data_IF_530352627336
#
_entry.id   IF_530352627336
#
_cell.length_a   1.000
_cell.length_b   1.000
_cell.length_c   1.000
_cell.angle_alpha   90.00
_cell.angle_beta   90.00
_cell.angle_gamma   90.00
#
_symmetry.space_group_name_H-M   'P 1'
#
loop_
_entity.id
_entity.type
_entity.pdbx_description
1 polymer ?
#
# COMPACT_ATOMS: atom_id res chain seq x y z
N UNK A 1 15.64 19.93 7.11
CA UNK A 1 17.26 19.15 7.38
C UNK A 1 17.69 17.98 7.77
N UNK A 2 17.51 16.95 7.36
CA UNK A 2 17.75 16.07 7.89
C UNK A 2 18.45 16.01 9.10
N UNK A 3 18.61 15.38 10.41
CA UNK A 3 18.87 15.35 11.83
C UNK A 3 20.55 14.63 11.05
N UNK A 4 21.61 15.26 11.94
CA UNK A 4 22.78 14.63 11.53
C UNK A 4 22.66 13.34 12.44
N UNK A 5 23.46 12.18 11.94
CA UNK A 5 23.74 10.97 12.13
C UNK A 5 23.70 10.93 13.74
N UNK A 6 24.09 10.23 14.84
CA UNK A 6 24.20 10.17 16.01
C UNK A 6 25.94 9.89 16.21
N UNK A 7 26.67 10.34 17.23
CA UNK A 7 28.60 10.04 17.04
C UNK A 7 28.48 8.87 17.30
N UNK A 8 27.55 7.89 18.19
CA UNK A 8 27.57 6.54 18.34
C UNK A 8 27.26 5.64 17.12
N UNK A 9 26.53 6.30 15.85
CA UNK A 9 26.35 5.19 14.92
C UNK A 9 27.49 5.60 13.87
N UNK A 10 28.16 6.44 14.44
CA UNK A 10 29.22 7.08 13.05
C UNK A 10 30.71 6.16 13.38
N UNK A 11 30.79 6.39 14.68
CA UNK A 11 32.00 5.44 15.59
C UNK A 11 31.53 4.13 15.12
N UNK A 12 30.59 3.34 15.44
CA UNK A 12 29.98 1.70 15.06
C UNK A 12 30.20 1.31 13.82
N UNK A 13 30.04 2.47 12.46
CA UNK A 13 30.56 2.38 11.53
C UNK A 13 31.97 2.05 10.81
N UNK A 14 32.66 3.06 11.90
CA UNK A 14 34.26 3.16 11.59
C UNK A 14 34.73 1.81 11.90
N UNK A 15 34.34 1.49 13.24
CA UNK A 15 34.71 0.21 13.96
C UNK A 15 34.63 -1.21 13.06
N UNK A 16 33.19 -1.19 12.20
CA UNK A 16 33.15 -1.93 11.26
C UNK A 16 33.76 -2.17 10.33
N UNK A 17 34.32 -0.77 9.49
CA UNK A 17 35.27 -0.57 8.11
C UNK A 17 36.61 -1.27 8.55
N UNK A 18 36.81 -1.00 9.77
CA UNK A 18 38.46 -1.18 9.86
C UNK A 18 38.38 -2.86 10.03
N UNK A 19 37.36 -3.19 10.66
CA UNK A 19 37.38 -4.97 10.81
C UNK A 19 37.07 -5.64 9.55
N UNK A 20 36.26 -5.27 8.56
CA UNK A 20 36.65 -5.55 7.14
C UNK A 20 37.47 -5.01 6.03
N UNK A 21 38.47 -3.93 6.69
CA UNK A 21 39.44 -4.12 5.73
C UNK A 21 40.24 -5.05 6.44
N UNK A 22 40.46 -4.69 7.54
CA UNK A 22 41.57 -6.23 7.96
C UNK A 22 41.20 -7.08 7.45
N UNK A 23 40.07 -8.04 7.73
CA UNK A 23 39.79 -9.12 6.95
C UNK A 23 40.14 -9.38 5.47
N UNK A 24 39.73 -8.36 4.87
CA UNK A 24 39.82 -8.38 3.02
C UNK A 24 41.44 -8.11 3.00
N UNK A 25 42.55 -7.45 4.01
CA UNK A 25 43.80 -7.58 3.48
C UNK A 25 44.48 -8.85 4.36
N UNK A 26 43.54 -9.96 4.99
CA UNK A 26 44.09 -11.45 5.32
C UNK A 26 43.54 -12.07 4.17
N UNK A 27 42.43 -12.00 3.43
CA UNK A 27 42.28 -12.64 2.15
C UNK A 27 43.27 -12.52 1.13
N UNK A 28 43.41 -11.37 0.79
CA UNK A 28 44.44 -11.02 -0.36
C UNK A 28 45.73 -11.20 -0.15
N UNK A 29 45.97 -11.61 1.36
CA UNK A 29 47.86 -12.43 1.67
C UNK A 29 47.59 -14.10 1.36
N UNK A 30 46.33 -14.47 1.75
CA UNK A 30 45.93 -15.91 0.94
C UNK A 30 45.85 -16.25 -0.35
N UNK A 31 45.66 -15.26 -1.26
CA UNK A 31 45.66 -15.45 -2.86
C UNK A 31 46.57 -15.43 -3.36
N UNK A 32 47.79 -15.09 -2.70
CA UNK A 32 49.25 -15.25 -3.27
C UNK A 32 49.63 -16.46 -3.47
N UNK A 33 49.25 -17.46 -2.97
CA UNK A 33 49.35 -19.11 -3.40
C UNK A 33 48.06 -20.06 -3.66
N UNK A 34 47.97 -20.34 -5.03
CA UNK A 34 47.00 -20.73 -5.61
C UNK A 34 46.79 -22.05 -5.04
N UNK A 35 45.43 -22.17 -4.90
CA UNK A 35 44.35 -23.45 -5.20
C UNK A 35 44.43 -24.79 -3.53
N UNK A 36 43.47 -24.30 -2.97
CA UNK A 36 42.14 -25.26 -2.51
C UNK A 36 41.40 -24.77 -1.88
N UNK A 37 40.22 -25.53 -1.93
CA UNK A 37 38.41 -24.60 -1.21
C UNK A 37 38.77 -25.69 0.05
N UNK A 38 39.50 -25.34 0.68
CA UNK A 38 39.16 -25.85 2.38
C UNK A 38 38.80 -25.04 3.79
N UNK A 39 37.41 -24.87 4.33
CA UNK A 39 37.36 -24.37 5.23
C UNK A 39 38.18 -24.39 6.28
N UNK A 40 38.35 -23.45 7.06
CA UNK A 40 39.42 -23.32 7.93
C UNK A 40 38.75 -22.67 8.82
N UNK A 41 37.93 -22.98 9.49
CA UNK A 41 37.80 -22.48 11.48
C UNK A 41 39.36 -21.90 11.68
N UNK A 42 38.96 -21.05 12.83
CA UNK A 42 39.78 -20.84 13.96
C UNK A 42 40.08 -19.39 14.17
N UNK A 43 40.46 -18.47 15.21
CA UNK A 43 39.38 -18.42 16.21
C UNK A 43 39.20 -16.79 16.91
N UNK A 44 37.94 -17.62 17.73
CA UNK A 44 37.53 -16.27 18.46
C UNK A 44 38.65 -15.81 20.03
N UNK A 45 39.17 -14.70 19.50
CA UNK A 45 39.76 -14.40 21.02
C UNK A 45 39.63 -13.22 21.36
N UNK A 46 38.65 -12.43 22.27
CA UNK A 46 39.01 -11.23 23.18
C UNK A 46 38.73 -9.76 22.79
N UNK A 47 37.44 -10.26 22.67
CA UNK A 47 36.70 -8.96 23.22
C UNK A 47 35.61 -9.21 24.44
N UNK A 48 35.52 -8.93 25.41
CA UNK A 48 34.93 -9.27 26.31
C UNK A 48 34.39 -7.57 26.87
N UNK A 49 33.39 -7.78 26.50
CA UNK A 49 32.14 -6.72 27.29
C UNK A 49 30.73 -6.05 26.36
N UNK A 50 30.41 -6.69 25.56
CA UNK A 50 28.90 -6.72 24.90
C UNK A 50 27.93 -7.95 24.57
N UNK A 51 28.68 -8.73 25.13
CA UNK A 51 27.63 -10.35 25.29
C UNK A 51 26.59 -10.90 26.34
N UNK A 52 26.88 -9.68 26.86
CA UNK A 52 26.12 -9.80 28.33
C UNK A 52 24.34 -9.52 28.46
N UNK A 53 23.68 -9.25 27.14
CA UNK A 53 22.26 -9.42 26.84
C UNK A 53 21.68 -10.29 25.90
N UNK A 54 22.70 -11.41 25.53
CA UNK A 54 21.99 -12.84 25.12
C UNK A 54 22.00 -13.91 25.44
N UNK A 55 22.61 -14.19 26.51
CA UNK A 55 22.46 -14.98 27.44
C UNK A 55 21.17 -15.51 28.43
N UNK A 56 20.46 -16.24 27.81
CA UNK A 56 19.08 -17.07 28.23
C UNK A 56 18.19 -17.55 27.27
N UNK A 57 17.84 -18.50 26.65
CA UNK A 57 17.54 -19.20 26.04
C UNK A 57 18.23 -20.83 24.85
N UNK A 58 18.08 -21.45 25.51
CA UNK A 58 18.92 -22.76 24.53
C UNK A 58 18.82 -22.79 23.06
N UNK A 59 19.25 -23.35 22.27
CA UNK A 59 19.59 -24.74 21.97
C UNK A 59 18.55 -25.18 21.30
N UNK A 60 18.04 -24.96 19.98
CA UNK A 60 17.67 -26.56 18.81
C UNK A 60 17.61 -25.95 17.93
N UNK A 61 18.66 -25.68 17.03
CA UNK A 61 18.32 -25.55 15.50
C UNK A 61 19.11 -25.94 14.24
N UNK A 62 18.81 -26.77 13.79
CA UNK A 62 19.77 -26.87 12.37
C UNK A 62 19.78 -25.91 11.68
N UNK A 63 21.20 -25.43 11.31
CA UNK A 63 21.53 -24.30 10.46
C UNK A 63 20.89 -24.98 8.71
N UNK A 64 19.62 -24.07 8.04
CA UNK A 64 19.22 -23.72 6.57
C UNK A 64 20.25 -22.46 6.72
N UNK A 65 21.45 -22.43 5.72
CA UNK A 65 22.04 -21.35 5.22
C UNK A 65 20.95 -20.43 4.83
N UNK A 66 20.30 -19.12 5.50
CA UNK A 66 19.93 -18.56 5.05
C UNK A 66 21.03 -17.27 4.10
N UNK A 67 20.48 -17.03 2.50
CA UNK A 67 21.87 -15.90 2.55
C UNK A 67 21.60 -14.43 2.45
N UNK A 68 22.24 -13.97 2.38
CA UNK A 68 22.38 -12.17 2.57
C UNK A 68 21.26 -11.70 1.92
N UNK A 69 20.59 -11.97 0.79
CA UNK A 69 19.48 -11.41 -0.03
C UNK A 69 18.41 -11.20 0.62
N UNK A 70 18.19 -12.74 1.52
CA UNK A 70 17.09 -12.26 2.62
C UNK A 70 16.84 -11.57 3.64
N UNK A 71 17.97 -11.43 4.27
CA UNK A 71 18.77 -10.82 5.28
C UNK A 71 18.42 -9.07 4.86
N UNK A 72 18.95 -8.94 3.70
CA UNK A 72 18.53 -7.51 3.26
C UNK A 72 17.10 -7.27 2.39
N UNK A 73 16.17 -8.16 2.58
CA UNK A 73 14.52 -7.91 2.33
C UNK A 73 14.29 -7.76 3.83
N UNK A 74 14.59 -8.48 4.74
CA UNK A 74 14.09 -8.26 6.12
C UNK A 74 14.28 -6.64 6.39
N UNK A 75 15.06 -6.15 6.26
CA UNK A 75 15.85 -4.67 5.47
C UNK A 75 15.02 -3.63 5.09
N UNK A 76 14.46 -4.05 4.06
CA UNK A 76 13.71 -3.50 3.38
C UNK A 76 12.41 -3.07 3.20
N UNK A 77 11.76 -4.49 4.29
CA UNK A 77 10.54 -4.58 3.81
C UNK A 77 9.82 -5.60 2.96
N UNK A 78 9.14 -5.98 3.34
CA UNK A 78 7.91 -7.24 2.57
C UNK A 78 6.60 -6.61 1.84
N UNK A 79 6.31 -7.28 0.98
CA UNK A 79 4.92 -7.27 0.20
C UNK A 79 3.93 -8.32 0.60
N UNK A 80 2.95 -8.76 1.36
CA UNK A 80 2.09 -10.10 1.47
C UNK A 80 0.83 -9.71 1.67
N UNK A 81 0.26 -10.87 1.06
CA UNK A 81 -1.18 -11.19 1.12
C UNK A 81 -1.67 -11.02 2.73
N UNK A 82 -2.25 -10.26 3.10
CA UNK A 82 -2.49 -9.71 4.47
C UNK A 82 -4.11 -10.95 4.57
N UNK A 83 -4.78 -11.13 6.49
CA UNK A 83 -5.54 -12.04 6.30
C UNK A 83 -6.56 -11.64 5.67
N UNK A 84 -6.93 -10.65 5.15
CA UNK A 84 -8.01 -9.93 4.12
C UNK A 84 -7.73 -10.28 2.83
N UNK A 85 -7.21 -11.16 2.10
CA UNK A 85 -6.36 -10.86 0.59
C UNK A 85 -5.92 -9.87 -0.04
N UNK A 86 -6.23 -8.73 1.05
CA UNK A 86 -5.53 -7.44 0.27
C UNK A 86 -3.98 -7.72 0.60
N UNK A 87 -3.49 -6.98 -0.45
CA UNK A 87 -1.50 -6.84 -1.07
C UNK A 87 -1.12 -5.83 0.12
N UNK A 88 -0.43 -5.49 1.34
CA UNK A 88 0.09 -5.15 2.41
C UNK A 88 1.29 -5.26 2.09
N UNK A 89 2.05 -3.38 2.37
CA UNK A 89 3.69 -3.80 2.82
C UNK A 89 4.07 -3.31 4.13
N UNK A 90 4.78 -4.26 4.51
CA UNK A 90 5.20 -4.62 5.82
C UNK A 90 7.04 -4.16 5.44
N UNK A 91 7.18 -2.56 6.18
CA UNK A 91 8.33 -2.69 6.12
C UNK A 91 9.33 -2.84 6.84
N UNK A 92 10.78 -2.80 7.55
CA UNK A 92 11.82 -3.22 7.97
C UNK A 92 11.19 -3.30 9.61
N UNK A 93 10.57 -2.37 10.18
CA UNK A 93 10.25 -2.10 11.57
C UNK A 93 9.20 -2.55 11.88
N UNK A 94 8.25 -3.15 11.11
CA UNK A 94 6.94 -4.06 11.24
C UNK A 94 7.23 -4.99 12.31
N UNK A 95 6.17 -5.07 13.19
CA UNK A 95 6.28 -6.29 14.05
C UNK A 95 6.01 -7.62 13.36
N UNK A 96 5.45 -7.66 11.76
CA UNK A 96 5.28 -8.72 10.98
C UNK A 96 6.60 -9.46 10.46
N UNK A 97 7.51 -8.74 10.41
CA UNK A 97 9.05 -9.23 9.91
C UNK A 97 9.70 -9.85 11.16
N UNK A 98 9.40 -9.68 12.43
CA UNK A 98 9.96 -10.34 13.52
C UNK A 98 9.02 -12.02 13.88
N UNK A 99 7.68 -11.85 13.58
CA UNK A 99 7.41 -13.15 13.50
C UNK A 99 7.74 -13.87 12.58
N UNK A 100 8.02 -13.48 11.74
CA UNK A 100 8.89 -14.35 10.75
C UNK A 100 10.05 -15.11 10.85
N UNK A 101 11.03 -13.84 11.53
CA UNK A 101 12.04 -14.27 11.76
C UNK A 101 12.23 -15.88 12.68
N UNK A 102 11.09 -15.51 13.48
CA UNK A 102 11.29 -16.89 14.61
C UNK A 102 10.38 -17.93 13.88
N UNK A 103 9.68 -18.23 12.66
CA UNK A 103 8.91 -18.68 12.33
C UNK A 103 9.49 -20.05 11.45
N UNK A 104 10.34 -20.83 12.34
CA UNK A 104 11.17 -21.69 11.63
C UNK A 104 9.43 -23.15 11.82
N UNK A 105 8.64 -23.05 10.73
CA UNK A 105 7.42 -23.79 10.76
C UNK A 105 7.05 -23.70 9.28
N UNK A 106 6.79 -24.95 8.69
CA UNK A 106 6.91 -25.33 7.12
C UNK A 106 5.45 -24.14 6.33
N UNK A 107 5.30 -24.16 4.85
CA UNK A 107 4.28 -23.58 4.29
C UNK A 107 2.97 -24.08 4.34
N UNK A 108 3.12 -25.27 5.18
CA UNK A 108 1.86 -26.15 4.24
C UNK A 108 0.51 -25.68 4.85
N UNK A 109 -0.04 -25.05 6.10
CA UNK A 109 -1.23 -25.02 6.51
C UNK A 109 -1.86 -23.76 6.74
N UNK A 110 -0.49 -22.52 6.21
CA UNK A 110 -1.79 -21.27 6.12
C UNK A 110 -2.37 -20.94 4.52
N UNK A 111 -1.42 -21.37 3.52
CA UNK A 111 -1.94 -21.67 2.01
C UNK A 111 -2.88 -21.50 1.99
N UNK A 112 -4.14 -22.49 2.53
CA UNK A 112 -5.26 -23.39 2.46
C UNK A 112 -6.37 -22.59 2.60
N UNK A 113 -6.33 -21.39 3.87
CA UNK A 113 -7.00 -20.32 4.28
C UNK A 113 -6.77 -19.63 3.47
N UNK A 114 -6.13 -19.12 2.58
CA UNK A 114 -5.70 -18.08 1.70
C UNK A 114 -7.03 -17.51 0.57
N UNK A 115 -7.69 -18.74 0.30
CA UNK A 115 -8.56 -18.53 -1.07
C UNK A 115 -9.82 -18.20 -0.57
N UNK A 116 -10.16 -17.68 0.94
CA UNK A 116 -11.73 -17.98 1.45
C UNK A 116 -12.56 -16.44 2.54
N UNK A 117 -11.80 -15.62 2.49
CA UNK A 117 -11.86 -14.23 2.15
C UNK A 117 -12.80 -13.83 0.75
N UNK A 118 -14.11 -14.17 0.79
CA UNK A 118 -14.63 -13.73 0.17
C UNK A 118 -15.23 -11.83 -0.20
N UNK A 119 -14.46 -11.20 -1.32
CA UNK A 119 -14.59 -9.82 -1.19
C UNK A 119 -15.81 -9.26 -0.11
N UNK A 120 -14.98 -7.74 0.66
CA UNK A 120 -16.45 -7.57 1.18
C UNK A 120 -17.52 -6.84 0.51
N UNK A 121 -17.23 -7.22 -0.48
CA UNK A 121 -18.66 -6.38 -1.72
C UNK A 121 -19.65 -8.03 -2.07
N UNK A 122 -20.69 -7.94 -1.08
CA UNK A 122 -21.32 -9.07 -0.93
C UNK A 122 -22.44 -8.84 -1.86
N UNK A 123 -22.69 -8.36 -3.03
CA UNK A 123 -23.45 -7.35 -3.74
C UNK A 123 -22.63 -7.87 -5.60
N UNK A 124 -23.51 -8.55 -6.25
CA UNK A 124 -23.27 -9.15 -7.64
C UNK A 124 -23.52 -7.99 -8.98
N UNK A 125 -24.83 -7.32 -8.14
CA UNK A 125 -24.99 -6.31 -9.16
C UNK A 125 -25.11 -4.72 -8.23
N UNK A 126 -24.90 -3.83 -9.55
CA UNK A 126 -24.54 -2.51 -8.84
C UNK A 126 -25.67 -1.80 -8.55
N UNK A 127 -25.90 -1.49 -7.10
CA UNK A 127 -26.99 -0.90 -6.73
C UNK A 127 -27.43 0.58 -6.06
N UNK A 128 -26.96 1.25 -6.67
CA UNK A 128 -27.05 3.44 -7.18
C UNK A 128 -28.63 3.17 -7.25
N UNK A 129 -29.03 3.75 -6.43
CA UNK A 129 -30.47 4.58 -6.45
C UNK A 129 -30.48 5.88 -7.50
N UNK A 130 -30.16 5.56 -8.30
CA UNK A 130 -29.93 6.71 -9.58
C UNK A 130 -30.72 6.10 -10.82
N UNK A 131 -31.38 6.68 -11.97
CA UNK A 131 -31.92 6.17 -13.26
C UNK A 131 -30.49 5.63 -14.11
N UNK A 132 -30.41 4.63 -14.98
CA UNK A 132 -28.97 4.28 -15.64
C UNK A 132 -28.21 5.43 -16.34
N UNK A 133 -29.70 6.40 -16.98
CA UNK A 133 -29.48 7.42 -17.79
C UNK A 133 -28.24 8.43 -16.92
N UNK A 134 -28.63 8.89 -16.04
CA UNK A 134 -28.30 9.72 -15.15
C UNK A 134 -27.03 9.25 -14.81
N UNK A 135 -26.93 7.98 -14.19
CA UNK A 135 -25.48 7.26 -13.88
C UNK A 135 -24.68 7.51 -15.41
N UNK A 136 -25.31 7.41 -16.59
CA UNK A 136 -23.69 7.30 -17.37
C UNK A 136 -23.71 8.41 -17.57
N UNK A 137 -24.57 9.69 -17.80
CA UNK A 137 -24.44 10.97 -17.81
C UNK A 137 -23.47 11.40 -17.07
N UNK A 138 -23.45 11.15 -15.48
CA UNK A 138 -22.54 11.40 -14.09
C UNK A 138 -20.89 10.72 -14.50
N UNK A 139 -20.75 9.71 -15.01
CA UNK A 139 -19.97 8.88 -15.61
C UNK A 139 -19.05 9.82 -16.65
N UNK A 140 -19.98 10.14 -17.96
CA UNK A 140 -19.16 10.92 -18.97
C UNK A 140 -18.53 12.52 -18.20
N UNK A 141 -19.39 12.75 -17.43
CA UNK A 141 -18.94 14.35 -16.61
C UNK A 141 -17.81 14.17 -15.78
N UNK A 142 -17.54 13.15 -15.18
CA UNK A 142 -16.25 12.81 -14.26
C UNK A 142 -14.99 12.89 -15.15
N UNK A 143 -14.97 11.66 -16.19
CA UNK A 143 -14.14 11.20 -17.16
C UNK A 143 -13.62 12.23 -18.31
N UNK A 144 -14.68 13.72 -18.26
CA UNK A 144 -14.71 15.13 -19.18
C UNK A 144 -13.71 15.64 -18.18
N UNK A 145 -14.71 15.96 -16.56
CA UNK A 145 -13.81 17.06 -16.11
C UNK A 145 -12.66 16.89 -15.16
N UNK A 146 -13.19 15.98 -13.94
CA UNK A 146 -12.56 15.62 -13.35
C UNK A 146 -11.06 14.73 -13.11
N UNK A 147 -11.14 13.64 -14.26
CA UNK A 147 -10.33 12.88 -14.44
C UNK A 147 -9.25 13.03 -15.03
N UNK A 148 -9.14 14.36 -16.12
CA UNK A 148 -7.86 14.34 -16.43
C UNK A 148 -7.71 15.18 -15.76
N UNK A 149 -7.75 15.98 -14.73
CA UNK A 149 -7.50 17.25 -13.74
C UNK A 149 -6.52 16.49 -12.80
N UNK A 150 -7.69 15.52 -12.12
CA UNK A 150 -6.76 14.62 -10.96
C UNK A 150 -7.08 12.98 -11.15
N UNK A 151 -6.26 12.20 -12.09
CA UNK A 151 -6.11 11.45 -12.72
C UNK A 151 -5.92 9.85 -11.25
N UNK A 152 -6.93 9.58 -10.66
CA UNK A 152 -7.24 8.69 -9.10
C UNK A 152 -7.75 7.44 -9.70
N UNK A 153 -8.09 7.05 -10.79
CA UNK A 153 -9.11 6.04 -11.26
C UNK A 153 -9.08 5.74 -12.66
N UNK A 154 -8.07 4.58 -12.87
CA UNK A 154 -7.67 3.99 -14.13
C UNK A 154 -9.12 3.70 -15.10
N UNK A 155 -9.35 4.64 -16.10
CA UNK A 155 -10.49 4.66 -16.60
C UNK A 155 -11.26 3.34 -17.55
N UNK A 156 -10.66 2.43 -18.05
CA UNK A 156 -10.70 1.36 -18.91
C UNK A 156 -10.61 0.02 -17.84
N UNK A 157 -9.97 0.01 -16.83
CA UNK A 157 -10.54 -0.71 -15.88
C UNK A 157 -11.75 -0.64 -15.03
N UNK A 158 -11.93 0.27 -14.54
CA UNK A 158 -13.24 0.50 -14.20
C UNK A 158 -14.24 0.68 -15.20
N UNK A 159 -14.23 1.25 -16.21
CA UNK A 159 -15.49 1.31 -17.00
C UNK A 159 -15.87 -0.58 -17.53
N UNK A 160 -14.61 -1.35 -17.45
CA UNK A 160 -14.83 -3.08 -18.05
C UNK A 160 -16.12 -3.42 -17.00
N UNK A 161 -15.65 -2.70 -15.19
CA UNK A 161 -16.68 -3.03 -14.44
C UNK A 161 -18.05 -2.91 -14.29
N UNK A 162 -18.69 -1.60 -14.73
CA UNK A 162 -19.22 -0.77 -15.23
C UNK A 162 -20.18 -1.34 -16.02
N UNK A 163 -19.37 -1.69 -17.57
CA UNK A 163 -20.06 -2.84 -18.77
C UNK A 163 -20.56 -4.03 -18.19
N UNK A 164 -20.08 -4.95 -17.33
CA UNK A 164 -20.36 -6.07 -16.70
C UNK A 164 -21.57 -5.62 -16.05
N UNK A 165 -21.90 -4.89 -15.41
CA UNK A 165 -23.14 -4.46 -14.30
C UNK A 165 -22.58 -5.01 -12.98
N UNK A 166 -21.07 -5.13 -12.94
CA UNK A 166 -20.83 -6.39 -11.66
C UNK A 166 -20.07 -5.36 -10.43
N UNK A 167 -19.78 -5.45 -9.52
CA UNK A 167 -18.53 -5.02 -8.71
C UNK A 167 -17.46 -5.41 -8.64
N UNK A 168 -16.44 -5.08 -9.03
CA UNK A 168 -15.33 -5.90 -8.61
C UNK A 168 -14.16 -5.43 -7.73
N UNK A 169 -12.98 -5.33 -7.65
CA UNK A 169 -11.84 -4.59 -7.28
C UNK A 169 -11.20 -3.01 -7.82
N UNK A 170 -11.65 -2.93 -8.87
CA UNK A 170 -11.89 -1.75 -9.75
C UNK A 170 -12.29 -1.04 -9.91
N UNK A 171 -14.10 -1.35 -9.81
CA UNK A 171 -15.35 -0.76 -9.18
C UNK A 171 -15.74 -1.09 -7.85
N UNK A 172 -15.30 -0.43 -6.93
CA UNK A 172 -15.74 -1.11 -5.98
C UNK A 172 -17.31 -0.34 -5.16
N UNK A 173 -18.11 -0.46 -4.57
CA UNK A 173 -19.39 0.39 -4.11
C UNK A 173 -18.99 1.84 -3.67
N UNK A 174 -17.90 1.68 -2.81
CA UNK A 174 -17.73 3.16 -2.33
C UNK A 174 -17.15 3.82 -3.78
N UNK A 175 -16.06 3.21 -4.69
CA UNK A 175 -15.19 4.34 -5.01
C UNK A 175 -16.70 4.71 -6.03
N UNK A 176 -17.69 3.48 -6.58
CA UNK A 176 -18.52 4.01 -7.68
C UNK A 176 -19.15 5.45 -6.94
N UNK A 177 -19.78 5.43 -5.64
CA UNK A 177 -20.47 6.19 -5.08
C UNK A 177 -19.56 7.62 -4.99
N UNK A 178 -18.43 7.59 -4.62
CA UNK A 178 -17.64 8.80 -4.75
C UNK A 178 -17.48 9.27 -6.08
N UNK A 179 -17.06 8.60 -7.13
CA UNK A 179 -17.18 8.93 -8.62
C UNK A 179 -18.12 9.93 -9.00
N UNK A 180 -19.70 9.32 -8.58
CA UNK A 180 -21.10 10.16 -9.05
C UNK A 180 -21.04 10.72 -8.09
N UNK A 181 -21.51 10.65 -6.76
CA UNK A 181 -21.06 12.04 -5.61
C UNK A 181 -20.28 13.33 -6.25
N UNK A 182 -18.72 13.10 -6.54
CA UNK A 182 -18.10 14.39 -7.43
C UNK A 182 -18.73 14.91 -8.39
N UNK A 183 -19.07 13.81 -9.53
CA UNK A 183 -19.52 13.97 -10.74
C UNK A 183 -20.51 15.51 -10.74
N UNK A 184 -21.84 14.73 -9.62
CA UNK A 184 -23.03 15.37 -10.04
C UNK A 184 -22.48 16.59 -9.63
N UNK A 185 -22.15 17.33 -9.05
CA UNK A 185 -21.19 18.97 -9.25
C UNK A 185 -21.11 19.32 -10.66
N UNK A 186 -20.71 18.54 -11.60
CA UNK A 186 -20.66 19.10 -12.76
C UNK A 186 -22.32 19.23 -13.80
N UNK A 187 -22.93 18.68 -13.03
CA UNK A 187 -24.67 18.35 -13.74
C UNK A 187 -25.28 19.21 -12.73
N UNK A 188 -26.12 19.88 -14.31
CA UNK A 188 -27.10 20.89 -13.48
C UNK A 188 -28.82 19.71 -13.21
N UNK A 189 -28.96 18.77 -13.43
CA UNK A 189 -30.00 18.10 -13.63
C UNK A 189 -30.65 18.16 -12.23
N UNK A 190 -31.60 18.23 -11.76
CA UNK A 190 -32.08 17.89 -10.22
C UNK A 190 -32.20 17.06 -9.78
N UNK A 191 -32.37 15.71 -10.20
CA UNK A 191 -32.34 14.25 -9.53
C UNK A 191 -31.22 14.16 -8.85
N UNK A 192 -29.99 14.75 -9.19
CA UNK A 192 -28.43 14.50 -8.31
C UNK A 192 -28.56 15.09 -7.23
N UNK A 193 -29.60 16.14 -6.81
CA UNK A 193 -29.62 16.85 -5.88
C UNK A 193 -30.72 16.54 -4.55
N UNK A 194 -30.13 16.50 -3.68
CA UNK A 194 -31.19 16.59 -1.78
C UNK A 194 -31.81 17.50 -1.91
N UNK A 195 -31.90 18.43 -2.40
CA UNK A 195 -32.97 19.64 -2.41
C UNK A 195 -32.71 20.45 -3.80
N UNK A 196 -33.98 19.93 -4.15
CA UNK A 196 -33.87 20.68 -5.68
C UNK A 196 -33.73 21.92 -5.83
N UNK A 197 -34.24 22.82 -5.15
CA UNK A 197 -33.92 23.88 -5.07
C UNK A 197 -32.71 24.62 -4.79
N UNK A 198 -31.67 23.74 -4.35
CA UNK A 198 -30.15 24.25 -3.89
C UNK A 198 -29.21 23.26 -4.80
N UNK A 199 -28.55 23.89 -5.60
CA UNK A 199 -27.90 23.38 -6.42
C UNK A 199 -26.57 22.47 -5.82
N UNK A 200 -25.73 23.06 -4.40
CA UNK A 200 -25.02 22.71 -3.86
C UNK A 200 -25.07 21.30 -3.18
N UNK A 201 -26.19 20.99 -3.31
CA UNK A 201 -26.76 19.17 -2.75
C UNK A 201 -26.73 18.40 -3.49
N UNK A 202 -25.65 18.87 -4.88
CA UNK A 202 -25.68 18.04 -5.91
C UNK A 202 -24.56 16.39 -5.35
N UNK A 203 -25.36 15.62 -5.20
CA UNK A 203 -24.36 14.20 -4.68
C UNK A 203 -24.56 14.02 -3.08
N UNK A 204 -24.72 14.83 -2.66
CA UNK A 204 -25.50 14.28 -1.47
C UNK A 204 -25.69 12.88 -0.52
N UNK A 205 -26.45 12.58 -1.21
CA UNK A 205 -27.32 11.34 -1.05
C UNK A 205 -26.27 10.11 -1.14
N UNK A 206 -25.72 10.35 -2.51
CA UNK A 206 -24.49 9.54 -2.77
C UNK A 206 -22.76 9.67 -1.93
N UNK A 207 -22.57 10.67 -1.30
CA UNK A 207 -21.57 10.93 -0.43
C UNK A 207 -22.20 10.68 0.83
N UNK A 208 -23.16 10.83 1.49
CA UNK A 208 -23.59 9.84 2.86
C UNK A 208 -23.27 8.35 2.36
N UNK A 209 -24.30 7.92 1.33
CA UNK A 209 -23.97 5.97 1.41
C UNK A 209 -22.52 6.29 1.18
N UNK A 210 -22.00 6.57 0.45
CA UNK A 210 -20.13 6.30 0.55
C UNK A 210 -19.73 6.48 2.07
N UNK A 211 -20.27 7.14 2.97
CA UNK A 211 -19.40 7.31 4.63
C UNK A 211 -19.90 6.18 5.12
N UNK A 212 -21.21 5.46 4.69
CA UNK A 212 -21.66 4.54 5.39
C UNK A 212 -20.85 3.43 5.09
N UNK A 213 -20.70 3.17 3.56
CA UNK A 213 -20.03 1.87 3.09
C UNK A 213 -18.36 1.99 3.67
N UNK A 214 -17.73 3.30 3.95
CA UNK A 214 -16.58 3.73 4.14
C UNK A 214 -16.43 2.77 5.66
N UNK A 215 -17.42 3.28 6.30
CA UNK A 215 -17.51 2.87 7.65
C UNK A 215 -17.09 1.13 8.29
N UNK A 216 -17.22 0.14 7.37
CA UNK A 216 -17.05 -1.39 6.68
C UNK A 216 -15.59 -1.40 5.99
N UNK A 217 -15.61 -0.50 5.06
CA UNK A 217 -14.81 -0.53 4.50
C UNK A 217 -12.88 -0.42 4.68
N UNK A 218 -13.20 0.31 5.80
CA UNK A 218 -12.00 0.55 6.74
C UNK A 218 -11.35 -0.28 7.42
N UNK A 219 -11.22 -1.37 7.70
CA UNK A 219 -11.19 -2.28 8.50
C UNK A 219 -10.26 -3.49 7.32
N UNK A 220 -10.58 -3.02 6.14
CA UNK A 220 -9.85 -4.42 4.67
C UNK A 220 -9.83 -2.99 4.21
N UNK A 221 -8.84 -2.04 3.97
CA UNK A 221 -9.16 -1.39 3.03
C UNK A 221 -8.35 -2.00 2.04
N UNK A 222 -8.47 -1.55 0.40
CA UNK A 222 -7.87 -1.74 -0.60
C UNK A 222 -7.41 -0.61 -1.60
N UNK A 223 -6.89 -1.39 -3.08
CA UNK A 223 -6.50 0.38 -3.75
C UNK A 223 -7.72 1.65 -4.10
N UNK A 224 -8.75 0.84 -4.65
CA UNK A 224 -9.69 1.30 -4.65
C UNK A 224 -10.45 2.27 -3.45
N UNK A 225 -10.07 1.86 -2.14
CA UNK A 225 -10.72 2.44 -0.58
C UNK A 225 -9.92 3.55 -0.97
N UNK A 226 -8.25 3.49 -1.22
CA UNK A 226 -7.47 4.98 -0.93
C UNK A 226 -8.03 6.03 -2.35
N UNK A 227 -8.57 5.17 -3.42
CA UNK A 227 -8.64 6.30 -4.71
C UNK A 227 -9.92 7.14 -3.86
N UNK A 228 -10.94 5.99 -3.47
CA UNK A 228 -12.30 6.59 -3.32
C UNK A 228 -12.35 7.78 -2.46
N UNK A 229 -11.46 7.49 -1.28
CA UNK A 229 -11.76 8.42 -0.15
C UNK A 229 -10.36 9.83 -0.50
N UNK A 230 -9.96 9.97 -1.36
CA UNK A 230 -9.42 10.81 -2.19
C UNK A 230 -10.08 11.69 -3.15
N UNK A 231 -11.25 10.82 -3.97
CA UNK A 231 -12.60 11.68 -4.58
C UNK A 231 -13.16 12.07 -3.30
N UNK A 232 -13.75 11.17 -2.13
CA UNK A 232 -14.64 11.72 -1.32
C UNK A 232 -14.13 13.16 -0.85
N UNK A 233 -12.38 13.12 -0.66
CA UNK A 233 -12.39 14.18 0.07
C UNK A 233 -12.62 15.63 -0.78
N UNK A 234 -11.83 15.42 -1.82
CA UNK A 234 -12.42 16.59 -2.71
C UNK A 234 -13.56 16.85 -3.24
N UNK A 235 -14.81 16.11 -3.04
CA UNK A 235 -16.38 16.37 -2.69
C UNK A 235 -16.59 17.00 -1.07
N UNK A 236 -15.99 16.97 -0.35
CA UNK A 236 -16.49 17.52 0.95
C UNK A 236 -15.67 18.30 1.16
N UNK A 237 -14.73 18.85 0.19
CA UNK A 237 -13.90 20.35 0.35
C UNK A 237 -15.07 20.98 -0.58
N UNK A 238 -15.20 20.93 -1.80
CA UNK A 238 -16.53 21.30 -2.59
C UNK A 238 -17.48 21.77 -1.80
N UNK A 239 -18.23 21.50 -1.10
CA UNK A 239 -18.97 21.61 -0.26
C UNK A 239 -18.71 22.30 0.91
N UNK A 240 -17.62 22.89 1.50
CA UNK A 240 -17.12 23.85 2.26
C UNK A 240 -16.90 22.78 3.80
N UNK A 241 -16.86 21.67 3.45
CA UNK A 241 -16.19 21.20 4.58
C UNK A 241 -14.65 20.77 5.08
N UNK A 242 -14.06 21.71 4.24
CA UNK A 242 -12.66 21.44 4.34
C UNK A 242 -11.79 20.90 5.17
N UNK A 243 -12.19 21.12 6.38
CA UNK A 243 -11.28 19.67 7.56
C UNK A 243 -11.44 18.70 7.48
N UNK A 244 -12.68 18.39 6.77
CA UNK A 244 -13.30 17.15 6.66
C UNK A 244 -12.40 16.39 5.94
N UNK A 245 -12.33 17.24 4.51
CA UNK A 245 -11.90 17.18 3.42
C UNK A 245 -10.46 16.73 3.62
N UNK A 246 -9.52 17.66 4.14
CA UNK A 246 -8.04 17.31 5.15
C UNK A 246 -8.22 15.97 5.62
N UNK A 247 -8.90 15.70 6.62
CA UNK A 247 -9.02 14.41 6.95
C UNK A 247 -9.13 12.99 6.05
N UNK A 248 -9.96 13.20 5.39
CA UNK A 248 -10.11 11.90 4.30
C UNK A 248 -8.91 11.68 3.38
N UNK A 249 -8.22 13.03 2.93
CA UNK A 249 -6.61 12.99 2.13
C UNK A 249 -6.15 12.42 3.21
N UNK A 250 -5.62 12.53 4.32
CA UNK A 250 -4.82 12.25 5.15
C UNK A 250 -4.90 10.69 5.17
N UNK A 251 -6.26 10.35 4.92
CA UNK A 251 -6.31 8.26 5.42
C UNK A 251 -6.06 7.97 4.06
N UNK A 252 -6.74 8.67 3.23
CA UNK A 252 -6.37 8.19 1.74
C UNK A 252 -4.72 7.75 1.75
N UNK A 253 -4.12 8.39 1.99
CA UNK A 253 -2.79 9.03 1.60
C UNK A 253 -1.91 7.83 2.56
N UNK A 254 -2.55 7.58 4.14
CA UNK A 254 -2.02 6.61 4.91
C UNK A 254 -2.46 4.75 4.29
N UNK A 255 -3.10 4.64 3.65
CA UNK A 255 -4.09 3.85 3.40
C UNK A 255 -3.10 3.46 1.82
N UNK A 256 -2.73 4.40 0.93
CA UNK A 256 -1.57 3.90 0.15
C UNK A 256 -0.71 3.89 0.62
N UNK A 257 0.25 4.17 1.39
CA UNK A 257 0.88 3.82 2.16
C UNK A 257 1.08 2.47 2.51
N UNK A 258 0.51 1.93 3.13
CA UNK A 258 0.14 0.90 4.28
C UNK A 258 -0.29 -0.38 2.73
N UNK A 259 -0.76 -0.37 1.96
CA UNK A 259 -0.61 -0.75 0.80
C UNK A 259 0.62 -0.94 -0.39
N UNK A 260 1.37 -0.07 0.00
CA UNK A 260 2.54 -0.06 -0.12
C UNK A 260 2.73 0.16 -1.80
N UNK A 261 1.52 0.78 -2.40
CA UNK A 261 1.21 2.03 -3.29
C UNK A 261 2.33 2.64 -4.20
N UNK A 262 3.59 3.04 -2.84
CA UNK A 262 4.48 3.72 -3.45
C UNK A 262 5.61 3.32 -4.01
N UNK A 263 5.88 1.56 -3.41
CA UNK A 263 6.80 1.24 -3.68
C UNK A 263 6.80 0.22 -5.50
N UNK A 264 7.99 0.52 -6.01
CA UNK A 264 7.73 0.03 -7.59
C UNK A 264 7.58 -1.49 -7.53
N UNK A 265 6.76 -1.82 -8.39
CA UNK A 265 5.97 -3.03 -8.27
C UNK A 265 6.54 -4.20 -9.73
N UNK A 266 7.67 -3.44 -10.70
CA UNK A 266 7.97 -4.13 -11.32
C UNK A 266 8.46 -5.76 -11.29
N UNK A 267 9.40 -5.98 -10.17
CA UNK A 267 9.72 -6.77 -9.29
C UNK A 267 8.74 -8.22 -9.18
N UNK A 268 7.50 -7.28 -8.66
CA UNK A 268 6.63 -8.87 -8.54
C UNK A 268 5.57 -9.22 -9.80
N UNK A 269 5.66 -7.93 -10.76
CA UNK A 269 5.33 -8.14 -12.10
C UNK A 269 6.05 -9.23 -12.86
N UNK A 270 7.40 -9.07 -12.74
CA UNK A 270 7.79 -10.04 -12.50
C UNK A 270 8.29 -11.49 -12.21
N UNK A 271 7.57 -11.58 -11.10
CA UNK A 271 7.24 -12.64 -10.90
C UNK A 271 6.49 -13.82 -10.77
N UNK A 272 5.10 -12.83 -11.86
CA UNK A 272 3.52 -12.75 -11.81
C UNK A 272 2.76 -13.25 -10.54
N UNK A 273 3.24 -12.33 -9.43
CA UNK A 273 2.86 -12.11 -8.13
C UNK A 273 1.40 -11.26 -8.47
N UNK A 274 1.31 -10.18 -9.39
CA UNK A 274 0.83 -8.98 -9.64
C UNK A 274 0.85 -9.04 -11.13
N UNK A 275 -0.52 -8.78 -11.88
CA UNK A 275 -0.52 -8.23 -13.53
C UNK A 275 0.20 -7.11 -13.70
N UNK A 276 0.48 -6.38 -14.92
CA UNK A 276 1.16 -5.24 -15.42
C UNK A 276 0.11 -4.05 -15.21
N UNK A 277 -1.38 -4.41 -15.29
CA UNK A 277 -2.89 -3.55 -15.31
C UNK A 277 -2.81 -2.91 -13.47
N UNK A 278 -2.86 -4.19 -12.77
CA UNK A 278 -2.51 -3.92 -11.04
C UNK A 278 -1.46 -3.24 -11.08
N UNK A 279 -0.36 -3.28 -11.04
CA UNK A 279 0.77 -2.68 -10.99
C UNK A 279 0.56 -1.02 -11.93
N UNK A 280 0.04 -0.61 -12.61
CA UNK A 280 -0.28 0.46 -13.51
C UNK A 280 -1.17 1.55 -12.65
N UNK A 281 -2.44 0.54 -11.63
CA UNK A 281 -3.11 1.19 -11.13
C UNK A 281 -3.17 1.38 -9.74
N UNK A 282 -1.95 0.26 -9.39
CA UNK A 282 -0.95 0.90 -8.14
C UNK A 282 -0.58 2.46 -8.09
N UNK A 283 0.27 2.22 -9.36
CA UNK A 283 0.84 3.81 -9.87
C UNK A 283 0.42 4.71 -9.65
N UNK A 284 -0.68 4.74 -10.59
CA UNK A 284 -2.14 6.04 -11.15
C UNK A 284 -2.59 6.64 -9.38
N UNK A 285 -3.13 5.39 -8.81
CA UNK A 285 -3.63 6.04 -7.02
C UNK A 285 -2.93 6.23 -6.48
N UNK A 286 -1.51 5.87 -6.32
CA UNK A 286 -0.63 6.23 -5.48
C UNK A 286 -0.19 7.72 -5.96
N UNK A 287 0.06 8.05 -7.38
CA UNK A 287 0.27 9.53 -7.80
C UNK A 287 -0.55 10.58 -7.42
N UNK A 288 -1.70 9.78 -7.58
CA UNK A 288 -2.87 10.67 -7.68
C UNK A 288 -3.45 10.64 -6.16
N UNK A 289 -3.25 10.10 -4.95
CA UNK A 289 -3.49 10.28 -4.11
C UNK A 289 -2.56 11.57 -3.41
N UNK A 290 -1.14 11.54 -3.58
CA UNK A 290 -0.28 11.85 -3.44
C UNK A 290 -0.40 13.61 -3.63
N UNK A 291 -0.61 13.57 -5.13
CA UNK A 291 -0.97 14.91 -5.76
C UNK A 291 -2.26 15.32 -5.00
N UNK A 292 -3.25 14.61 -4.64
CA UNK A 292 -4.44 15.52 -3.49
C UNK A 292 -3.92 16.14 -2.69
N UNK A 293 -2.81 15.54 -2.10
CA UNK A 293 -2.10 15.92 -0.74
C UNK A 293 -1.23 17.35 -1.27
N UNK A 294 -0.68 17.56 -1.77
CA UNK A 294 0.28 18.55 -2.31
C UNK A 294 -0.71 19.85 -2.64
N UNK A 295 -1.76 19.90 -3.03
CA UNK A 295 -2.34 20.76 -3.97
C UNK A 295 -3.27 21.44 -2.74
N UNK A 296 -3.73 20.85 -1.60
CA UNK A 296 -3.86 21.81 -0.76
C UNK A 296 -2.96 22.46 0.13
N UNK A 297 -2.00 22.27 0.39
CA UNK A 297 -0.75 22.77 1.46
C UNK A 297 -0.77 24.31 0.79
N UNK A 298 -1.32 24.97 -0.41
CA UNK A 298 -1.03 26.30 -0.67
C UNK A 298 -2.15 27.29 -0.74
N UNK A 299 -3.44 27.10 0.20
CA UNK A 299 -4.43 28.10 0.18
C UNK A 299 -4.12 28.39 2.06
#
# INVERSE_FOLDING_TARGET
MPAPPTKRYVEALHARILSLERQLHAYQQQDGSSGDLASASIPVTDYPQLLHLEADYHENAVAHDRGLVDDLTEIAGQLEIAEDGQLRYFGAPSYFNLLRSNAYGSPTEFEQTLYGVEPAFSCDSIDVELSPEIQTHLLDMYWKWQNPWQYLVHRTAFGRAIARGTYDEYCTPLLLRCVLALAARYCDHSDTRLDAQDSNTAGDLLAAQAKEILSAEIEHPSTSTAAALALLALREMSVNKESLGWIYIGISVRIAYNLGLNMDCQTWVNQQKISEEEAEIRRITWWGCFSTSASGGQA
#
